data_IF_207508286648
#
_entry.id   IF_207508286648
#
_cell.length_a   1.000
_cell.length_b   1.000
_cell.length_c   1.000
_cell.angle_alpha   90.00
_cell.angle_beta   90.00
_cell.angle_gamma   90.00
#
_symmetry.space_group_name_H-M   'P 1'
#
loop_
_entity.id
_entity.type
_entity.pdbx_description
1 polymer ?
#
# COMPACT_ATOMS: atom_id res chain seq x y z
N UNK A 1 -5.15 -11.96 -22.13
CA UNK A 1 -4.07 -11.39 -20.95
C UNK A 1 -4.66 -9.79 -21.29
N UNK A 2 -5.76 -9.01 -19.98
CA UNK A 2 -5.86 -8.00 -20.43
C UNK A 2 -5.26 -6.66 -20.20
N UNK A 3 -4.86 -5.44 -21.31
CA UNK A 3 -4.07 -4.96 -21.60
C UNK A 3 -3.86 -3.66 -20.41
N UNK A 4 -4.85 -3.48 -19.86
CA UNK A 4 -5.14 -2.80 -18.45
C UNK A 4 -4.23 -2.42 -17.41
N UNK A 5 -3.79 -3.53 -17.22
CA UNK A 5 -2.76 -4.20 -16.03
C UNK A 5 -1.57 -4.08 -15.86
N UNK A 6 -0.64 -3.44 -17.41
CA UNK A 6 0.72 -3.76 -17.85
C UNK A 6 1.49 -2.31 -17.50
N UNK A 7 0.86 -1.07 -17.37
CA UNK A 7 1.01 -0.25 -17.21
C UNK A 7 1.31 0.26 -16.28
N UNK A 8 0.75 -0.17 -14.37
CA UNK A 8 0.79 0.07 -13.79
C UNK A 8 2.15 -0.58 -12.92
N UNK A 9 2.62 -1.19 -13.48
CA UNK A 9 4.12 -2.36 -12.74
C UNK A 9 5.01 -2.04 -13.24
N UNK A 10 5.52 -1.70 -14.41
CA UNK A 10 6.68 -1.50 -15.42
C UNK A 10 7.99 -0.65 -14.24
N UNK A 11 7.78 0.04 -13.72
CA UNK A 11 9.07 0.54 -13.04
C UNK A 11 9.23 -0.51 -11.93
N UNK A 12 8.31 -1.09 -11.08
CA UNK A 12 8.51 -1.68 -10.21
C UNK A 12 9.67 -3.15 -9.94
N UNK A 13 9.02 -3.41 -11.53
CA UNK A 13 9.07 -5.00 -11.85
C UNK A 13 10.77 -4.71 -12.54
N UNK A 14 11.56 -3.44 -12.64
CA UNK A 14 12.78 -3.37 -13.43
C UNK A 14 13.61 -4.27 -12.26
N UNK A 15 13.57 -3.98 -10.63
CA UNK A 15 14.19 -4.57 -9.63
C UNK A 15 14.15 -6.39 -9.38
N UNK A 16 12.96 -6.96 -10.39
CA UNK A 16 13.62 -8.44 -10.89
C UNK A 16 14.27 -8.65 -11.80
N UNK A 17 14.70 -8.08 -12.87
CA UNK A 17 15.25 -8.20 -14.08
C UNK A 17 16.82 -8.97 -13.36
N UNK A 18 17.75 -8.32 -12.52
CA UNK A 18 19.08 -9.33 -11.89
C UNK A 18 18.55 -10.43 -10.91
N UNK A 19 17.33 -10.84 -10.45
CA UNK A 19 16.88 -11.88 -10.18
C UNK A 19 16.57 -13.27 -10.73
N UNK A 20 17.80 -14.45 -10.31
CA UNK A 20 18.03 -15.68 -10.91
C UNK A 20 16.27 -15.90 -11.33
N UNK A 21 16.18 -16.74 -12.72
CA UNK A 21 14.87 -16.91 -13.15
C UNK A 21 15.14 -18.43 -13.11
N UNK A 22 13.91 -18.88 -12.22
CA UNK A 22 14.04 -20.52 -11.15
C UNK A 22 12.96 -21.34 -12.17
N UNK A 23 11.67 -20.49 -12.55
CA UNK A 23 11.17 -20.68 -13.50
C UNK A 23 9.82 -20.18 -14.03
N UNK A 24 9.07 -20.86 -14.16
CA UNK A 24 7.73 -19.78 -14.87
C UNK A 24 6.94 -18.62 -14.35
N UNK A 25 7.23 -18.44 -13.02
CA UNK A 25 6.55 -17.75 -11.86
C UNK A 25 7.68 -17.10 -11.13
N UNK A 26 7.16 -16.08 -10.78
CA UNK A 26 8.25 -15.04 -9.91
C UNK A 26 8.58 -15.87 -8.83
N UNK A 27 7.98 -16.24 -7.95
CA UNK A 27 8.60 -16.77 -6.99
C UNK A 27 8.03 -18.39 -7.43
N UNK A 28 8.81 -18.85 -7.84
CA UNK A 28 8.90 -20.62 -8.05
C UNK A 28 9.15 -21.31 -7.50
N UNK A 29 8.25 -22.42 -7.16
CA UNK A 29 8.75 -23.78 -6.06
C UNK A 29 9.51 -24.58 -7.28
N UNK A 30 9.20 -24.59 -8.47
CA UNK A 30 10.34 -25.48 -9.39
C UNK A 30 9.99 -24.76 -10.91
N UNK A 31 10.36 -25.21 -11.63
CA UNK A 31 10.15 -24.82 -13.46
C UNK A 31 8.29 -24.73 -13.90
N UNK A 32 7.87 -25.13 -13.38
CA UNK A 32 6.71 -24.68 -13.45
C UNK A 32 4.90 -24.76 -12.00
N UNK A 33 5.42 -24.71 -10.89
CA UNK A 33 4.89 -24.08 -10.25
C UNK A 33 4.91 -23.21 -9.07
N UNK A 34 4.18 -22.52 -8.73
CA UNK A 34 4.57 -21.22 -8.18
C UNK A 34 4.85 -21.81 -6.28
N UNK A 35 5.69 -21.02 -5.53
CA UNK A 35 5.58 -21.01 -4.05
C UNK A 35 4.21 -20.96 -3.62
N UNK A 36 3.91 -21.84 -2.64
CA UNK A 36 2.39 -21.62 -2.39
C UNK A 36 2.60 -20.75 -0.72
N UNK A 37 1.41 -19.89 -0.82
CA UNK A 37 0.78 -18.77 0.08
C UNK A 37 1.90 -19.06 1.93
N UNK A 38 1.23 -20.33 2.21
CA UNK A 38 1.94 -20.66 3.19
C UNK A 38 3.88 -20.84 3.17
N UNK A 39 4.36 -21.40 2.22
CA UNK A 39 5.61 -21.57 2.27
C UNK A 39 5.99 -20.18 2.31
N UNK A 40 5.43 -18.54 1.51
CA UNK A 40 5.85 -16.94 1.79
C UNK A 40 5.51 -16.81 2.96
N UNK A 41 4.72 -16.98 3.72
CA UNK A 41 4.43 -16.89 5.04
C UNK A 41 5.00 -17.18 5.85
N UNK A 42 5.94 -18.40 5.99
CA UNK A 42 6.89 -18.98 6.45
C UNK A 42 8.01 -17.99 6.25
N UNK A 43 8.42 -18.19 5.04
CA UNK A 43 9.67 -17.53 5.01
C UNK A 43 9.82 -15.86 5.46
N UNK A 44 9.08 -15.35 5.67
CA UNK A 44 8.87 -13.88 6.03
C UNK A 44 8.31 -13.85 7.26
N UNK A 45 8.17 -14.63 7.93
CA UNK A 45 8.20 -15.09 9.64
C UNK A 45 9.37 -15.17 9.96
N UNK A 46 10.29 -16.49 9.02
CA UNK A 46 11.69 -16.66 9.21
C UNK A 46 12.43 -15.48 9.37
N UNK A 47 12.42 -14.52 8.51
CA UNK A 47 13.19 -12.79 8.55
C UNK A 47 12.36 -12.13 10.03
N UNK A 48 11.40 -11.85 10.08
CA UNK A 48 10.75 -11.38 11.17
C UNK A 48 11.18 -11.94 12.36
N UNK A 49 11.18 -12.94 12.56
CA UNK A 49 11.82 -13.40 13.96
C UNK A 49 13.24 -12.93 14.41
N UNK A 50 14.01 -13.16 12.92
CA UNK A 50 15.58 -12.77 12.66
C UNK A 50 15.84 -11.26 13.02
N UNK A 51 15.01 -10.67 12.91
CA UNK A 51 14.88 -9.08 13.00
C UNK A 51 13.98 -8.33 14.15
N UNK A 52 13.53 -9.21 14.76
CA UNK A 52 12.28 -8.95 16.26
C UNK A 52 11.46 -8.35 15.94
N UNK A 53 10.85 -8.06 14.31
CA UNK A 53 9.55 -8.00 13.76
C UNK A 53 8.74 -8.71 13.85
N UNK A 54 8.30 -9.62 14.78
CA UNK A 54 7.04 -10.70 15.32
C UNK A 54 5.92 -9.81 15.28
N UNK A 55 5.89 -8.72 16.30
CA UNK A 55 4.51 -7.68 16.33
C UNK A 55 3.91 -7.46 15.13
N UNK A 56 4.87 -7.30 13.73
CA UNK A 56 4.15 -6.50 12.44
C UNK A 56 3.87 -7.75 11.80
N UNK A 57 2.71 -7.29 10.95
CA UNK A 57 2.31 -8.70 9.73
C UNK A 57 3.13 -8.07 8.66
N UNK A 58 2.73 -9.09 7.41
CA UNK A 58 2.93 -8.74 6.25
C UNK A 58 1.23 -7.92 5.13
N UNK A 59 0.31 -8.15 5.68
CA UNK A 59 -0.77 -7.56 5.66
C UNK A 59 -0.73 -5.63 5.83
N UNK A 60 0.45 -5.61 6.66
CA UNK A 60 0.38 -4.43 6.66
C UNK A 60 1.31 -3.59 5.77
N UNK A 61 2.16 -4.04 4.94
CA UNK A 61 2.28 -3.46 4.08
C UNK A 61 1.66 -3.00 3.03
N UNK A 62 0.44 -3.72 2.40
CA UNK A 62 -0.95 -2.67 2.05
C UNK A 62 -1.60 -1.69 2.42
N UNK A 63 -1.36 -1.91 4.00
CA UNK A 63 -2.09 -0.54 5.07
C UNK A 63 -1.05 0.33 4.60
N UNK A 64 0.36 0.13 4.88
CA UNK A 64 1.45 1.27 4.70
C UNK A 64 1.50 2.02 3.23
N UNK A 65 1.06 1.36 2.28
CA UNK A 65 1.26 1.56 0.96
C UNK A 65 -0.46 2.42 0.72
N UNK A 66 -1.18 1.95 1.48
CA UNK A 66 -2.33 2.98 1.19
C UNK A 66 -2.29 4.04 2.55
N UNK A 67 -1.83 3.83 3.19
CA UNK A 67 -1.58 5.64 3.96
C UNK A 67 -0.44 6.56 3.30
N UNK A 68 0.86 5.91 3.01
CA UNK A 68 1.75 6.64 2.16
C UNK A 68 1.28 7.13 0.99
N UNK A 69 0.32 6.65 0.13
CA UNK A 69 -0.56 6.92 -1.45
C UNK A 69 -1.92 8.40 -0.19
N UNK A 70 -2.32 7.91 0.48
CA UNK A 70 -2.95 9.10 1.22
C UNK A 70 -2.45 10.13 1.49
N UNK A 71 -1.32 9.98 2.32
CA UNK A 71 -0.22 11.10 2.72
C UNK A 71 0.11 12.07 1.64
N UNK A 72 0.98 11.21 0.35
CA UNK A 72 0.91 11.90 -0.82
C UNK A 72 -0.28 12.71 -1.83
N UNK A 73 -1.39 12.88 -1.16
CA UNK A 73 -2.43 13.31 -1.23
C UNK A 73 -3.31 12.88 -2.76
N UNK A 74 -3.10 11.46 -3.14
CA UNK A 74 -4.01 10.45 -4.03
C UNK A 74 -5.50 10.71 -3.07
N UNK A 75 -5.75 10.79 -4.28
CA UNK A 75 -7.97 10.28 -4.10
C UNK A 75 -7.81 9.01 -3.73
N UNK A 76 -9.13 8.41 -3.04
CA UNK A 76 -9.46 7.10 -2.53
C UNK A 76 -9.77 6.32 -3.75
N UNK A 77 -10.06 6.77 -5.62
CA UNK A 77 -10.27 5.99 -6.34
C UNK A 77 -8.69 5.68 -6.51
N UNK A 78 -7.73 6.44 -6.87
CA UNK A 78 -6.42 6.03 -7.19
C UNK A 78 -5.69 5.07 -6.01
N UNK A 79 -5.88 5.54 -4.94
CA UNK A 79 -5.30 4.45 -3.89
C UNK A 79 -6.05 2.93 -4.18
N UNK A 80 -7.63 3.16 -4.13
CA UNK A 80 -8.41 1.92 -4.48
C UNK A 80 -7.89 1.04 -5.73
N UNK A 81 -6.86 1.56 -6.70
CA UNK A 81 -6.61 1.42 -7.87
C UNK A 81 -5.39 0.60 -7.89
N UNK A 82 -4.74 1.12 -7.11
CA UNK A 82 -2.97 1.06 -6.84
C UNK A 82 -3.57 -0.50 -5.41
N UNK A 83 -3.96 -0.52 -4.69
CA UNK A 83 -4.45 -1.61 -3.55
C UNK A 83 -4.58 -2.55 -4.03
N UNK A 84 -5.70 -2.60 -4.97
CA UNK A 84 -6.87 -3.63 -5.21
C UNK A 84 -7.90 -3.68 -4.13
N UNK A 85 -8.26 -2.46 -3.40
CA UNK A 85 -9.28 -3.13 -2.83
C UNK A 85 -10.64 -3.16 -3.90
N UNK A 86 -11.55 -4.43 -3.15
CA UNK A 86 -13.02 -4.09 -3.87
C UNK A 86 -13.92 -2.87 -3.55
N UNK A 87 -13.56 -2.39 -2.43
CA UNK A 87 -14.71 -1.30 -1.97
C UNK A 87 -13.69 0.17 -1.26
N UNK A 88 -14.65 1.34 -1.95
CA UNK A 88 -13.69 2.30 -1.37
C UNK A 88 -13.81 2.15 0.19
N UNK A 89 -15.02 1.68 0.81
CA UNK A 89 -15.00 1.72 2.23
C UNK A 89 -13.36 1.39 3.08
N UNK A 90 -13.28 0.37 2.31
CA UNK A 90 -11.82 -0.36 2.69
C UNK A 90 -10.82 0.41 2.92
N UNK A 91 -10.41 1.10 1.89
CA UNK A 91 -9.45 2.51 1.40
C UNK A 91 -9.74 3.56 2.50
N UNK A 92 -11.12 3.87 2.35
CA UNK A 92 -11.68 5.23 3.88
C UNK A 92 -10.56 4.62 4.83
N UNK A 93 -11.07 2.94 5.42
CA UNK A 93 -10.62 3.34 6.74
C UNK A 93 -9.18 3.44 6.84
N UNK A 94 -8.24 3.57 5.85
CA UNK A 94 -6.84 2.94 5.45
C UNK A 94 -6.43 4.78 6.17
N UNK A 95 -7.21 5.00 5.26
CA UNK A 95 -6.96 6.66 5.07
C UNK A 95 -7.20 7.70 6.23
N UNK A 96 -8.28 7.38 6.74
CA UNK A 96 -8.66 7.68 8.37
C UNK A 96 -7.92 8.48 9.44
N UNK A 97 -6.90 8.12 9.30
CA UNK A 97 -5.53 8.47 10.09
C UNK A 97 -5.11 9.51 9.46
N UNK A 98 -4.63 8.87 8.33
CA UNK A 98 -3.40 9.84 7.51
C UNK A 98 -3.94 11.23 7.52
N UNK A 99 -5.45 11.37 6.99
CA UNK A 99 -5.91 12.70 6.67
C UNK A 99 -6.59 13.23 8.10
N UNK A 100 -6.95 12.71 9.12
CA UNK A 100 -7.00 13.67 10.59
C UNK A 100 -5.29 14.22 10.38
N UNK A 101 -4.82 13.92 10.64
CA UNK A 101 -3.12 14.86 10.80
C UNK A 101 -3.52 16.15 9.59
N UNK A 102 -3.42 15.38 8.56
CA UNK A 102 -3.23 16.32 7.06
C UNK A 102 -4.14 17.11 6.81
N UNK A 103 -5.46 17.44 7.43
CA UNK A 103 -6.57 17.80 7.43
C UNK A 103 -6.96 19.16 8.54
N UNK A 104 -6.34 18.70 9.69
CA UNK A 104 -6.77 19.40 10.89
C UNK A 104 -5.91 20.37 11.17
N UNK A 105 -4.82 20.97 10.61
CA UNK A 105 -4.18 22.01 10.67
C UNK A 105 -4.94 22.84 9.67
N UNK A 106 -5.31 22.73 8.15
CA UNK A 106 -5.71 23.68 7.49
C UNK A 106 -7.18 23.89 7.42
N UNK A 107 -8.14 22.85 8.55
CA UNK A 107 -9.44 22.74 8.86
C UNK A 107 -9.22 24.05 9.82
N UNK A 108 -8.04 23.56 10.99
CA UNK A 108 -8.32 24.84 12.07
C UNK A 108 -8.02 26.39 11.81
N UNK A 109 -7.04 26.54 10.66
CA UNK A 109 -6.55 27.79 10.04
C UNK A 109 -7.99 28.61 9.77
N UNK A 110 -8.95 27.72 8.58
CA UNK A 110 -10.04 28.26 7.70
C UNK A 110 -11.25 28.64 9.10
N UNK A 111 -11.19 28.35 10.17
CA UNK A 111 -12.23 28.25 11.67
C UNK A 111 -11.66 29.66 11.94
N UNK A 112 -10.44 29.75 12.10
CA UNK A 112 -9.97 30.85 12.92
C UNK A 112 -10.02 32.08 12.15
N UNK A 113 -10.02 32.12 10.71
CA UNK A 113 -10.53 33.27 9.61
C UNK A 113 -11.66 33.75 9.53
N UNK A 114 -12.81 32.28 9.45
CA UNK A 114 -13.98 32.32 9.49
C UNK A 114 -14.64 33.74 10.80
N UNK A 115 -13.91 33.03 11.75
CA UNK A 115 -14.29 34.17 13.54
C UNK A 115 -14.13 35.51 12.98
N UNK A 116 -12.43 36.04 12.25
CA UNK A 116 -11.88 37.21 12.10
C UNK A 116 -12.77 37.99 11.00
N UNK A 117 -13.49 37.19 10.33
CA UNK A 117 -14.49 38.10 8.95
C UNK A 117 -16.08 38.36 9.74
N UNK A 118 -16.08 37.79 11.27
CA UNK A 118 -17.94 37.57 11.67
C UNK A 118 -17.52 38.87 12.44
N UNK A 119 -15.86 39.50 12.85
CA UNK A 119 -15.69 40.62 13.82
C UNK A 119 -15.62 41.69 13.01
N UNK A 120 -15.51 41.70 11.55
CA UNK A 120 -15.78 42.71 11.08
C UNK A 120 -16.97 43.16 10.65
#
# INVERSE_FOLDING_TARGET
>A
MDRKLTTILAADLAGLAPLPRSGKHILAKNLTQPLSKRRVQKLVMDIRTEIGAVEFVIHGWRYNAAVQLAEAGCSDTEIQAVTGHKTLAMVQKYRAQANQEHLSKPAQAKRTEQKRNEKK
#
